data_IF_557389805191
#
_entry.id   IF_557389805191
#
_cell.length_a   1.000
_cell.length_b   1.000
_cell.length_c   1.000
_cell.angle_alpha   90.00
_cell.angle_beta   90.00
_cell.angle_gamma   90.00
#
_symmetry.space_group_name_H-M   'P 1'
#
loop_
_entity.id
_entity.type
_entity.pdbx_description
1 polymer ?
#
# COMPACT_ATOMS: atom_id res chain seq x y z
N UNK A 1 -10.84 -2.62 27.06
CA UNK A 1 -10.18 -2.64 25.12
C UNK A 1 -11.34 -2.82 24.66
N UNK A 2 -12.68 -3.89 25.28
CA UNK A 2 -14.04 -4.36 24.32
C UNK A 2 -14.83 -2.98 24.20
N UNK A 3 -14.59 -1.87 25.03
CA UNK A 3 -15.61 -0.59 24.95
C UNK A 3 -15.54 -0.12 24.10
N UNK A 4 -14.22 0.44 23.52
CA UNK A 4 -13.49 1.01 22.60
C UNK A 4 -14.11 0.36 20.92
N UNK A 5 -14.06 -1.05 21.17
CA UNK A 5 -13.69 -2.16 19.63
C UNK A 5 -15.34 -1.84 19.35
N UNK A 6 -16.48 -1.96 20.56
CA UNK A 6 -17.71 -2.16 20.58
C UNK A 6 -18.10 -0.88 19.86
N UNK A 7 -17.89 0.39 20.75
CA UNK A 7 -18.61 1.74 20.05
C UNK A 7 -17.97 1.88 18.84
N UNK A 8 -16.67 2.24 18.21
CA UNK A 8 -16.54 2.04 16.76
C UNK A 8 -17.10 1.20 16.07
N UNK A 9 -17.43 -0.09 16.18
CA UNK A 9 -18.32 -1.42 15.24
C UNK A 9 -19.33 -0.21 15.18
N UNK A 10 -20.23 -0.38 16.63
CA UNK A 10 -21.41 0.12 16.28
C UNK A 10 -21.51 1.11 15.37
N UNK A 11 -20.57 2.20 15.90
CA UNK A 11 -20.71 4.03 15.03
C UNK A 11 -20.78 3.31 13.52
N UNK A 12 -20.08 2.95 12.94
CA UNK A 12 -19.39 2.45 11.51
C UNK A 12 -20.57 1.31 10.82
N UNK A 13 -21.54 0.63 12.20
CA UNK A 13 -22.23 -0.10 11.32
C UNK A 13 -23.51 0.90 11.29
N UNK A 14 -23.86 1.81 12.01
CA UNK A 14 -25.09 2.90 11.88
C UNK A 14 -25.08 3.78 10.72
N UNK A 15 -23.66 4.75 10.70
CA UNK A 15 -23.83 5.35 9.53
C UNK A 15 -23.48 4.96 8.37
N UNK A 16 -24.15 5.52 7.14
CA UNK A 16 -24.29 5.68 5.57
C UNK A 16 -23.25 6.34 5.49
N UNK A 17 -22.70 5.95 4.17
CA UNK A 17 -21.46 6.92 3.52
C UNK A 17 -20.06 7.40 4.03
N UNK A 18 -19.26 8.25 3.80
CA UNK A 18 -18.27 8.40 4.38
C UNK A 18 -17.99 8.73 5.66
N UNK A 19 -17.14 8.09 6.88
CA UNK A 19 -16.94 8.45 8.18
C UNK A 19 -15.50 8.61 8.59
N UNK A 20 -15.27 9.83 9.19
CA UNK A 20 -14.15 10.65 9.81
C UNK A 20 -13.58 10.02 11.53
N UNK A 21 -12.32 9.70 11.14
CA UNK A 21 -11.86 9.60 12.91
C UNK A 21 -10.74 10.15 12.63
N UNK A 22 -10.46 10.93 13.53
CA UNK A 22 -9.09 12.37 14.08
C UNK A 22 -8.74 11.78 15.07
N UNK A 23 -7.43 11.48 15.26
CA UNK A 23 -6.68 10.69 15.68
C UNK A 23 -5.22 11.45 16.83
N UNK A 24 -4.97 12.32 17.85
CA UNK A 24 -4.36 12.93 18.33
C UNK A 24 -3.60 11.93 18.74
N UNK A 25 -2.66 11.25 18.42
CA UNK A 25 -1.55 10.99 18.67
C UNK A 25 -0.82 10.14 17.76
N UNK A 26 0.63 9.70 18.51
CA UNK A 26 1.24 8.74 16.98
C UNK A 26 0.83 7.68 17.11
N UNK A 27 0.84 7.50 15.51
CA UNK A 27 0.44 6.38 15.04
C UNK A 27 1.29 4.84 15.78
N UNK A 28 2.34 4.62 15.78
CA UNK A 28 3.53 3.63 16.00
C UNK A 28 3.18 3.69 17.91
N UNK A 29 3.04 4.46 18.42
CA UNK A 29 2.26 4.71 19.89
C UNK A 29 1.18 3.76 19.81
N UNK A 30 0.21 4.20 19.88
CA UNK A 30 -1.16 3.45 19.12
C UNK A 30 -1.03 2.00 18.94
N UNK A 31 0.12 1.53 17.95
CA UNK A 31 0.21 0.15 17.31
C UNK A 31 1.08 -0.95 18.53
N UNK A 32 1.65 -0.12 19.17
CA UNK A 32 2.58 -0.71 20.44
C UNK A 32 1.26 -1.16 21.55
N UNK A 33 0.02 -0.13 21.55
CA UNK A 33 -1.27 -0.04 22.75
C UNK A 33 -1.78 -1.51 22.24
N UNK A 34 -1.77 -1.40 20.86
CA UNK A 34 -2.74 -2.64 20.03
C UNK A 34 -4.04 -1.93 19.73
N UNK A 35 -4.29 -0.23 19.43
CA UNK A 35 -5.16 -0.07 19.42
C UNK A 35 -6.28 -0.06 17.40
N UNK A 36 -4.88 -0.40 16.59
CA UNK A 36 -5.17 -0.77 15.47
C UNK A 36 -5.82 -1.88 15.28
N UNK A 37 -6.13 -2.75 16.66
CA UNK A 37 -6.81 -4.15 16.29
C UNK A 37 -8.18 -4.29 16.70
N UNK A 38 -8.56 -2.90 16.81
CA UNK A 38 -10.70 -2.58 17.22
C UNK A 38 -10.86 -2.48 15.88
N UNK A 39 -10.14 -2.06 14.48
CA UNK A 39 -10.27 -2.07 13.13
C UNK A 39 -10.59 -3.39 12.79
N UNK A 40 -10.21 -4.32 13.32
CA UNK A 40 -10.33 -5.63 12.21
C UNK A 40 -11.68 -6.06 12.55
N UNK A 41 -12.35 -6.69 10.95
CA UNK A 41 -13.98 -7.13 10.80
C UNK A 41 -14.92 -6.19 10.82
N UNK A 42 -14.46 -4.95 10.58
CA UNK A 42 -15.27 -3.26 10.43
C UNK A 42 -16.09 -3.78 9.19
N UNK A 43 -17.26 -3.60 9.77
CA UNK A 43 -18.85 -3.97 8.59
C UNK A 43 -18.28 -2.44 7.21
N UNK A 44 -17.23 -2.38 7.24
CA UNK A 44 -17.43 -1.19 5.86
C UNK A 44 -18.05 -1.33 4.36
N UNK A 45 -18.72 -2.49 4.51
CA UNK A 45 -19.33 -2.87 3.04
C UNK A 45 -20.00 -1.44 2.12
N UNK A 46 -20.03 -1.09 1.65
CA UNK A 46 -20.48 0.13 0.49
C UNK A 46 -20.02 1.38 1.51
N UNK A 47 -19.34 1.30 2.46
CA UNK A 47 -18.67 2.53 3.35
C UNK A 47 -17.52 2.94 3.26
N UNK A 48 -17.10 4.07 3.28
CA UNK A 48 -15.52 4.40 3.75
C UNK A 48 -15.30 4.97 4.95
N UNK A 49 -14.19 4.76 5.65
CA UNK A 49 -13.36 5.34 6.86
C UNK A 49 -12.28 5.78 6.36
N UNK A 50 -12.37 7.05 6.92
CA UNK A 50 -10.68 7.78 6.61
C UNK A 50 -10.37 8.24 8.31
N UNK A 51 -9.16 7.68 8.15
CA UNK A 51 -8.63 7.68 9.29
C UNK A 51 -7.49 8.97 9.74
N UNK A 52 -7.38 10.01 10.25
CA UNK A 52 -6.71 10.95 10.39
C UNK A 52 -5.59 11.01 11.42
N UNK A 53 -4.11 10.55 11.26
CA UNK A 53 -3.55 10.10 12.39
C UNK A 53 -2.00 11.03 12.41
N UNK A 54 -1.50 11.15 13.26
CA UNK A 54 0.50 11.81 13.64
C UNK A 54 0.95 10.82 13.38
N UNK A 55 2.13 10.92 12.69
CA UNK A 55 2.85 9.84 12.59
C UNK A 55 4.64 10.72 13.04
N UNK A 56 5.28 10.14 13.94
CA UNK A 56 6.29 10.86 14.77
C UNK A 56 7.38 10.70 13.67
N UNK A 57 8.11 11.20 12.94
CA UNK A 57 9.05 11.11 11.37
C UNK A 57 10.72 11.48 12.01
N UNK A 58 10.56 12.21 13.47
CA UNK A 58 11.88 11.71 13.78
C UNK A 58 12.47 10.45 14.23
N UNK A 59 11.27 9.91 15.16
CA UNK A 59 11.70 8.32 15.85
C UNK A 59 11.95 7.40 14.39
N UNK A 60 11.15 7.64 13.50
CA UNK A 60 10.88 6.93 11.74
C UNK A 60 12.56 7.32 11.16
N UNK A 61 12.65 8.64 11.51
CA UNK A 61 14.88 8.67 10.69
C UNK A 61 15.14 7.91 11.86
N UNK A 62 14.98 7.83 13.13
CA UNK A 62 16.08 7.32 14.03
C UNK A 62 16.22 5.82 13.61
N UNK A 63 15.32 4.83 13.30
CA UNK A 63 14.80 3.92 12.98
C UNK A 63 14.05 3.68 11.77
N UNK A 64 14.08 3.60 10.86
CA UNK A 64 13.37 3.69 9.55
C UNK A 64 12.55 2.26 9.74
N UNK A 65 13.06 1.18 10.50
CA UNK A 65 12.61 -0.03 10.64
C UNK A 65 11.15 -0.49 11.24
N UNK A 66 11.15 0.54 11.99
CA UNK A 66 9.15 1.16 13.07
C UNK A 66 8.34 1.34 11.73
N UNK A 67 8.66 1.70 10.58
CA UNK A 67 8.09 1.41 9.80
C UNK A 67 6.71 0.91 9.31
N UNK A 68 7.80 -1.12 9.46
CA UNK A 68 7.08 -1.98 9.56
C UNK A 68 6.03 -1.85 10.55
N UNK A 69 5.20 -1.11 11.65
CA UNK A 69 4.31 -1.06 12.30
C UNK A 69 3.14 -0.60 11.43
N UNK A 70 3.57 0.61 10.67
CA UNK A 70 2.74 1.36 9.69
C UNK A 70 2.33 0.31 8.47
N UNK A 71 3.06 -0.02 7.68
CA UNK A 71 3.25 -1.08 6.71
C UNK A 71 2.58 -2.45 6.91
N UNK A 72 2.85 -3.02 8.38
CA UNK A 72 1.76 -4.11 8.66
C UNK A 72 0.42 -3.85 8.65
N UNK A 73 0.24 -2.62 9.21
CA UNK A 73 -1.24 -2.36 9.41
C UNK A 73 -1.89 -1.46 8.27
N UNK A 74 -1.50 -0.67 7.51
CA UNK A 74 -1.76 -0.77 6.30
C UNK A 74 -2.37 -2.05 5.23
N UNK A 75 -1.43 -2.74 5.18
CA UNK A 75 -1.59 -3.97 4.81
C UNK A 75 -2.54 -4.91 5.23
N UNK A 76 -3.07 -4.97 6.29
CA UNK A 76 -4.42 -5.90 7.07
C UNK A 76 -5.25 -5.04 6.92
N UNK A 77 -5.34 -3.35 7.11
CA UNK A 77 -6.62 -2.74 6.95
C UNK A 77 -6.81 -1.92 5.57
N UNK A 78 -6.91 -3.27 4.88
CA UNK A 78 -7.00 -2.00 3.27
C UNK A 78 -8.45 -1.46 2.86
N UNK A 79 -9.15 -1.11 3.83
CA UNK A 79 -10.96 -1.17 3.58
C UNK A 79 -10.64 0.27 3.95
N UNK A 80 -9.55 0.73 4.85
CA UNK A 80 -9.40 1.63 5.54
C UNK A 80 -8.59 2.88 4.95
N UNK A 81 -8.80 3.94 5.05
CA UNK A 81 -8.30 5.11 4.39
C UNK A 81 -7.59 5.77 5.70
N UNK A 82 -5.88 5.69 5.23
CA UNK A 82 -5.41 6.55 6.57
C UNK A 82 -4.67 7.27 5.74
N UNK A 83 -4.46 8.94 6.15
CA UNK A 83 -4.04 9.94 6.13
C UNK A 83 -3.23 10.18 7.25
N UNK A 84 -1.92 10.70 7.03
CA UNK A 84 -0.86 10.92 7.61
C UNK A 84 -0.68 12.11 8.17
N UNK A 85 -0.16 12.67 9.27
CA UNK A 85 0.54 14.04 9.34
C UNK A 85 1.50 14.09 10.71
N UNK A 86 2.28 15.40 10.45
CA UNK A 86 3.65 14.90 11.21
C UNK A 86 2.82 15.55 12.71
N UNK A 87 3.54 13.99 13.87
CA UNK A 87 2.59 14.80 15.03
C UNK A 87 3.75 15.90 15.82
N UNK A 88 4.45 16.60 15.35
CA UNK A 88 4.99 18.00 15.55
C UNK A 88 4.09 18.98 15.07
N UNK A 89 3.19 18.75 14.13
CA UNK A 89 2.22 20.00 13.16
C UNK A 89 0.55 19.73 14.03
N UNK A 90 0.59 19.00 14.69
CA UNK A 90 -1.14 18.49 15.54
C UNK A 90 -0.05 18.29 17.11
N UNK A 91 -1.35 18.91 17.81
CA UNK A 91 -1.43 18.85 19.45
C UNK A 91 -1.62 17.23 20.19
N UNK A 92 -0.47 17.02 20.53
CA UNK A 92 -1.14 15.71 20.89
C UNK A 92 -1.56 15.59 22.58
N UNK A 93 -3.04 15.16 22.48
CA UNK A 93 -3.85 15.02 23.39
C UNK A 93 -4.95 13.80 23.72
N UNK A 94 -3.86 13.05 23.32
CA UNK A 94 -4.63 11.55 23.47
C UNK A 94 -6.22 11.40 23.02
N UNK A 95 -6.45 12.50 22.07
CA UNK A 95 -8.29 12.15 21.61
C UNK A 95 -8.31 11.46 20.37
N UNK A 96 -9.63 10.58 20.47
CA UNK A 96 -10.22 10.49 19.26
C UNK A 96 -11.41 10.75 19.34
N UNK A 97 -11.62 11.57 17.73
CA UNK A 97 -12.90 12.21 17.36
C UNK A 97 -13.25 11.61 16.24
N UNK A 98 -14.75 10.84 16.59
CA UNK A 98 -15.23 10.68 15.35
C UNK A 98 -15.99 11.50 14.93
N UNK A 99 -16.49 12.43 13.79
CA UNK A 99 -17.42 13.05 13.14
C UNK A 99 -18.60 12.65 13.37
N UNK A 100 -19.46 13.66 14.16
CA UNK A 100 -21.05 13.46 14.84
C UNK A 100 -21.74 12.70 15.46
N UNK A 101 -20.48 11.86 16.28
CA UNK A 101 -20.62 10.99 16.61
C UNK A 101 -20.08 10.69 17.92
N UNK A 102 -19.13 10.63 18.59
CA UNK A 102 -18.33 10.97 20.40
C UNK A 102 -16.80 11.29 20.09
N UNK A 103 -16.45 11.61 21.13
CA UNK A 103 -14.69 12.01 21.46
C UNK A 103 -14.88 11.21 22.65
N UNK A 104 -13.46 10.61 22.66
CA UNK A 104 -12.52 9.75 23.75
C UNK A 104 -11.55 10.46 23.90
N UNK A 105 -10.92 10.98 25.12
CA UNK A 105 -10.13 10.96 25.56
C UNK A 105 -9.26 10.06 26.61
N UNK A 106 -8.59 9.52 26.32
CA UNK A 106 -7.88 8.03 27.03
C UNK A 106 -6.36 8.72 27.45
N UNK A 107 -6.09 7.44 28.49
CA UNK A 107 -4.63 7.91 29.13
C UNK A 107 -3.79 6.31 29.08
N UNK A 108 -2.73 6.36 28.59
CA UNK A 108 -1.49 5.38 28.24
C UNK A 108 -0.65 5.35 29.50
N UNK A 109 -1.01 4.00 30.10
CA UNK A 109 0.10 3.56 30.92
C UNK A 109 2.00 3.60 30.57
N UNK A 110 2.74 3.65 30.93
CA UNK A 110 3.97 3.78 30.78
C UNK A 110 4.78 2.37 29.75
N UNK A 111 3.95 1.40 29.89
CA UNK A 111 4.06 0.46 28.95
C UNK A 111 2.93 -0.34 28.01
N UNK A 112 2.23 1.25 27.79
CA UNK A 112 1.51 1.50 26.10
C UNK A 112 0.18 0.67 26.76
N UNK A 113 -0.32 0.63 27.78
CA UNK A 113 -1.89 -0.02 28.13
C UNK A 113 -2.91 1.23 27.74
N UNK A 114 -3.75 0.84 27.43
CA UNK A 114 -4.67 1.66 27.59
C UNK A 114 -5.25 1.36 29.37
N UNK A 115 -5.38 2.55 30.19
CA UNK A 115 -5.57 2.87 31.22
C UNK A 115 -7.29 3.60 31.82
N UNK A 116 -7.76 4.32 30.78
CA UNK A 116 -8.76 4.88 31.01
C UNK A 116 -9.04 5.48 30.00
N UNK A 117 -10.62 5.70 29.86
CA UNK A 117 -10.57 6.15 28.28
C UNK A 117 -12.53 7.26 28.96
N UNK A 118 -12.29 8.40 29.00
CA UNK A 118 -13.54 9.03 29.15
C UNK A 118 -14.18 9.30 27.68
N UNK A 119 -15.56 9.60 27.46
CA UNK A 119 -17.01 9.44 26.66
C UNK A 119 -17.67 10.68 26.10
N UNK A 120 -17.80 11.23 25.57
CA UNK A 120 -18.54 12.58 25.41
C UNK A 120 -19.10 11.90 24.18
N UNK A 121 -20.19 11.75 23.74
CA UNK A 121 -21.44 11.78 22.69
C UNK A 121 -22.75 12.55 22.79
N UNK A 122 -22.28 13.84 23.35
CA UNK A 122 -23.47 14.86 22.96
C UNK A 122 -23.39 15.27 21.82
N UNK A 123 -24.03 15.40 20.81
CA UNK A 123 -23.82 15.79 19.70
C UNK A 123 -23.56 17.56 19.22
N UNK A 124 -23.73 18.49 20.20
CA UNK A 124 -23.31 19.88 19.89
C UNK A 124 -22.12 20.13 20.87
N UNK A 125 -21.76 19.33 21.60
CA UNK A 125 -20.27 19.39 22.11
C UNK A 125 -18.98 18.36 21.87
N UNK A 126 -19.70 17.34 20.65
CA UNK A 126 -18.86 16.63 20.16
C UNK A 126 -18.54 17.67 18.43
N UNK A 127 -19.47 18.32 17.67
CA UNK A 127 -19.33 19.13 16.95
C UNK A 127 -18.21 20.36 17.14
N UNK A 128 -18.29 20.88 18.53
CA UNK A 128 -17.63 21.97 18.91
C UNK A 128 -16.20 21.32 19.46
N UNK A 129 -16.30 20.28 19.55
CA UNK A 129 -14.60 19.54 19.57
C UNK A 129 -14.04 19.38 18.38
N UNK A 130 -15.07 18.81 17.30
CA UNK A 130 -14.36 18.38 16.47
C UNK A 130 -14.34 19.60 15.43
N UNK A 131 -15.06 20.99 15.53
CA UNK A 131 -14.39 21.83 14.69
C UNK A 131 -13.23 22.80 15.76
N UNK A 132 -12.44 22.40 16.53
CA UNK A 132 -11.79 22.85 17.67
C UNK A 132 -10.48 22.15 16.96
N UNK A 133 -10.81 20.78 16.81
CA UNK A 133 -9.41 19.72 17.14
C UNK A 133 -9.18 19.69 15.36
N UNK A 134 -10.07 20.48 14.62
CA UNK A 134 -10.01 19.45 12.78
C UNK A 134 -8.61 19.59 12.25
N UNK A 135 -8.38 18.78 11.53
CA UNK A 135 -6.52 18.73 11.08
C UNK A 135 -6.44 19.77 10.49
N UNK A 136 -7.52 20.29 8.97
CA UNK A 136 -7.87 21.19 7.99
C UNK A 136 -7.23 22.60 8.57
N UNK A 137 -7.45 22.96 9.83
CA UNK A 137 -7.42 24.03 10.34
C UNK A 137 -5.98 24.77 11.04
N UNK A 138 -5.29 23.25 11.74
CA UNK A 138 -3.96 23.12 12.23
C UNK A 138 -3.02 22.95 11.10
N UNK A 139 -3.39 23.21 10.09
CA UNK A 139 -2.97 23.80 8.25
C UNK A 139 -1.50 23.49 8.30
N UNK A 140 -1.60 22.12 8.23
CA UNK A 140 -0.22 21.69 7.57
C UNK A 140 -0.29 20.36 6.63
N UNK A 141 -0.03 20.50 5.53
CA UNK A 141 0.11 19.37 4.60
C UNK A 141 -0.02 18.01 4.69
N UNK A 142 -0.72 17.52 4.64
CA UNK A 142 -0.77 15.56 5.02
C UNK A 142 0.62 15.05 4.51
N UNK A 143 1.46 14.34 5.36
CA UNK A 143 2.54 13.91 4.60
C UNK A 143 1.80 12.91 3.30
N UNK A 144 0.62 12.18 3.55
CA UNK A 144 0.02 11.20 2.34
C UNK A 144 -1.04 12.15 2.16
N UNK A 145 -1.48 11.72 0.61
CA UNK A 145 -2.78 11.70 0.21
C UNK A 145 -3.39 10.30 -0.40
N UNK A 146 -4.64 10.38 -0.90
CA UNK A 146 -5.57 9.34 -1.30
C UNK A 146 -5.84 9.56 -2.74
N UNK A 147 -5.47 8.74 -3.69
CA UNK A 147 -5.68 8.71 -5.02
C UNK A 147 -6.47 7.41 -5.01
N UNK A 148 -7.11 7.48 -7.12
CA UNK A 148 -7.40 6.29 -7.15
C UNK A 148 -6.57 6.65 -8.80
N UNK A 149 -6.77 5.92 -9.78
CA UNK A 149 -6.04 5.31 -10.70
C UNK A 149 -6.62 6.82 -11.68
N UNK A 150 -7.46 7.22 -11.75
CA UNK A 150 -8.06 8.50 -12.61
C UNK A 150 -7.64 9.86 -11.96
N UNK A 151 -7.16 9.94 -10.70
CA UNK A 151 -6.75 11.41 -9.90
C UNK A 151 -5.21 11.17 -9.99
N UNK A 152 -4.39 10.19 -10.21
CA UNK A 152 -3.12 10.09 -10.56
C UNK A 152 -3.13 10.60 -11.84
N UNK A 153 -3.47 10.34 -13.19
CA UNK A 153 -3.72 11.08 -14.09
C UNK A 153 -3.64 12.39 -14.48
N UNK A 154 -4.91 12.59 -13.77
CA UNK A 154 -6.07 13.89 -14.28
C UNK A 154 -4.83 14.91 -12.90
N UNK A 155 -4.12 14.45 -12.36
CA UNK A 155 -2.96 15.80 -11.45
C UNK A 155 -1.33 15.33 -12.09
N UNK A 156 -1.12 14.18 -13.02
CA UNK A 156 -0.24 14.55 -13.79
C UNK A 156 0.74 13.58 -12.93
N UNK A 157 0.42 13.33 -11.56
CA UNK A 157 1.18 12.73 -10.94
C UNK A 157 2.08 11.69 -11.66
N UNK A 158 1.16 10.61 -12.53
CA UNK A 158 2.03 9.26 -12.71
C UNK A 158 3.13 9.86 -13.83
N UNK A 159 2.56 10.77 -14.89
CA UNK A 159 3.51 11.45 -15.89
C UNK A 159 5.00 11.74 -15.15
N UNK A 160 4.77 12.47 -14.09
CA UNK A 160 5.42 13.36 -13.36
C UNK A 160 6.76 12.28 -12.52
N UNK A 161 6.05 10.93 -11.99
CA UNK A 161 6.55 9.79 -11.48
C UNK A 161 7.24 9.09 -12.61
N UNK A 162 7.16 8.75 -13.70
CA UNK A 162 7.62 8.17 -14.41
C UNK A 162 8.74 9.01 -15.38
N UNK A 163 8.48 10.33 -15.39
CA UNK A 163 9.81 11.37 -15.90
C UNK A 163 11.01 10.97 -15.41
N UNK A 164 11.32 9.75 -14.74
CA UNK A 164 13.10 9.87 -14.13
C UNK A 164 13.51 8.13 -14.40
N UNK A 165 15.07 8.55 -14.33
CA UNK A 165 15.80 7.11 -14.80
C UNK A 165 16.12 6.23 -13.69
N UNK A 166 15.57 6.30 -12.38
CA UNK A 166 16.01 5.41 -11.50
C UNK A 166 14.39 5.14 -10.80
N UNK A 167 14.25 3.64 -10.75
CA UNK A 167 12.93 3.24 -10.00
C UNK A 167 13.00 2.15 -8.77
N UNK A 168 12.34 2.23 -7.64
CA UNK A 168 12.97 1.28 -6.94
C UNK A 168 11.25 0.36 -6.21
N UNK A 169 10.93 -0.92 -6.77
CA UNK A 169 9.65 -1.22 -6.90
C UNK A 169 9.43 -2.29 -5.61
N UNK A 170 8.94 -2.40 -4.78
CA UNK A 170 8.56 -3.53 -3.87
C UNK A 170 6.75 -4.13 -4.19
N UNK A 171 6.90 -5.19 -5.01
CA UNK A 171 5.77 -5.88 -5.75
C UNK A 171 5.06 -6.82 -4.37
N UNK A 172 3.99 -6.92 -4.45
CA UNK A 172 3.07 -7.74 -3.40
C UNK A 172 1.93 -8.15 -4.51
N UNK A 173 1.86 -7.26 -5.45
CA UNK A 173 0.58 -8.16 -6.47
C UNK A 173 0.63 -8.60 -7.82
N UNK A 174 1.64 -9.03 -7.56
CA UNK A 174 2.26 -9.81 -9.21
C UNK A 174 3.07 -8.83 -9.84
N UNK A 175 3.34 -9.45 -10.97
CA UNK A 175 3.83 -8.70 -12.16
C UNK A 175 3.22 -7.94 -13.00
N UNK A 176 2.73 -6.67 -12.33
CA UNK A 176 1.89 -5.90 -13.22
C UNK A 176 2.90 -5.10 -14.42
N UNK A 177 4.04 -4.94 -14.06
CA UNK A 177 5.14 -4.25 -15.52
C UNK A 177 5.65 -5.66 -16.34
N UNK A 178 6.75 -5.36 -17.28
CA UNK A 178 6.75 -6.22 -18.79
C UNK A 178 5.90 -7.37 -18.82
N UNK A 179 4.76 -6.76 -19.03
CA UNK A 179 3.22 -7.52 -19.50
C UNK A 179 3.76 -7.43 -21.18
N UNK A 180 3.34 -8.77 -22.18
CA UNK A 180 3.81 -9.03 -23.21
C UNK A 180 2.31 -7.78 -23.54
N UNK A 181 2.96 -7.33 -25.14
CA UNK A 181 1.98 -6.31 -25.71
C UNK A 181 0.80 -6.87 -25.88
N UNK A 182 0.63 -8.09 -26.65
CA UNK A 182 -0.97 -8.81 -26.22
C UNK A 182 -1.24 -8.52 -25.12
N UNK A 183 -1.19 -8.79 -24.02
CA UNK A 183 -2.12 -8.82 -22.98
C UNK A 183 -2.48 -7.08 -22.45
N UNK A 184 -1.53 -6.22 -22.70
CA UNK A 184 -2.01 -4.66 -22.74
C UNK A 184 -3.15 -4.73 -23.76
N UNK A 185 -3.12 -5.10 -24.92
CA UNK A 185 -4.07 -4.69 -25.82
C UNK A 185 -5.30 -5.73 -25.59
N UNK A 186 -5.34 -6.54 -24.46
CA UNK A 186 -6.54 -7.09 -24.12
C UNK A 186 -7.55 -7.06 -23.01
N UNK A 187 -6.09 -6.14 -22.38
CA UNK A 187 -6.76 -5.42 -21.02
C UNK A 187 -6.94 -4.31 -21.42
N UNK A 188 -6.46 -3.64 -22.31
CA UNK A 188 -7.39 -2.12 -23.22
C UNK A 188 -8.93 -2.81 -23.83
N UNK A 189 -8.89 -3.80 -24.48
CA UNK A 189 -10.27 -3.80 -24.70
C UNK A 189 -11.60 -3.87 -23.75
N UNK A 190 -10.60 -4.63 -22.60
CA UNK A 190 -11.62 -5.15 -21.95
C UNK A 190 -12.17 -3.42 -20.89
N UNK A 191 -11.57 -2.56 -21.13
CA UNK A 191 -11.79 -1.19 -20.61
C UNK A 191 -12.45 -0.12 -21.10
N UNK A 192 -12.92 0.60 -19.96
CA UNK A 192 -13.57 1.93 -20.29
C UNK A 192 -12.80 2.79 -21.55
N UNK A 193 -13.08 3.72 -22.32
CA UNK A 193 -12.72 4.65 -22.94
C UNK A 193 -11.45 5.19 -21.96
N UNK A 194 -11.94 5.56 -21.42
CA UNK A 194 -11.24 6.40 -20.41
C UNK A 194 -9.93 5.61 -20.20
N UNK A 195 -10.14 4.47 -19.35
CA UNK A 195 -9.22 4.02 -19.20
C UNK A 195 -7.82 3.44 -20.37
N UNK A 196 -8.72 2.72 -21.09
CA UNK A 196 -8.21 2.88 -22.31
C UNK A 196 -7.01 4.02 -23.10
N UNK A 197 -7.16 4.93 -23.00
CA UNK A 197 -6.16 6.03 -22.86
C UNK A 197 -5.35 5.58 -22.06
N UNK A 198 -5.88 5.56 -20.63
CA UNK A 198 -4.57 5.37 -19.35
C UNK A 198 -3.70 4.05 -19.67
N UNK A 199 -4.14 2.97 -20.25
CA UNK A 199 -3.19 2.03 -20.70
C UNK A 199 -2.01 2.01 -21.45
N UNK A 200 -2.66 2.57 -22.65
CA UNK A 200 -2.19 3.36 -23.34
C UNK A 200 -0.97 3.68 -23.81
N UNK A 201 -0.82 4.75 -22.56
CA UNK A 201 0.14 5.56 -21.88
C UNK A 201 0.92 5.05 -20.91
N UNK A 202 0.50 4.27 -20.17
CA UNK A 202 1.20 3.25 -19.08
C UNK A 202 2.25 2.51 -20.35
N UNK A 203 2.15 1.76 -21.09
CA UNK A 203 2.29 0.99 -22.43
C UNK A 203 3.52 1.37 -23.09
N UNK A 204 3.41 2.25 -23.57
CA UNK A 204 4.50 3.38 -24.11
C UNK A 204 5.62 3.22 -23.17
N UNK A 205 4.98 4.46 -21.69
CA UNK A 205 5.97 4.76 -20.60
C UNK A 205 6.80 3.49 -19.98
N UNK A 206 6.30 2.38 -20.19
CA UNK A 206 6.90 1.13 -19.41
C UNK A 206 7.71 0.84 -20.96
N UNK A 207 7.84 0.79 -21.96
CA UNK A 207 9.04 -0.10 -22.71
C UNK A 207 9.91 1.19 -23.21
N UNK A 208 9.69 2.44 -23.12
CA UNK A 208 10.45 3.64 -22.43
C UNK A 208 11.83 3.67 -21.32
N UNK A 209 11.06 3.50 -20.30
CA UNK A 209 11.72 3.04 -19.17
C UNK A 209 12.16 1.90 -18.45
N UNK A 210 12.01 0.65 -19.35
CA UNK A 210 13.05 -0.58 -19.21
C UNK A 210 13.87 -0.17 -20.52
N UNK A 211 13.82 0.07 -20.92
CA UNK A 211 15.40 0.84 -21.90
C UNK A 211 16.00 1.43 -21.86
N UNK A 212 15.83 2.21 -20.71
CA UNK A 212 16.31 3.54 -20.61
C UNK A 212 16.58 3.91 -19.05
N UNK A 213 16.02 3.36 -17.95
CA UNK A 213 16.11 3.21 -16.81
C UNK A 213 16.70 2.02 -15.65
N UNK A 214 17.43 3.01 -15.03
CA UNK A 214 17.84 1.47 -13.53
C UNK A 214 16.46 1.60 -13.28
N UNK A 215 15.94 -0.06 -12.80
CA UNK A 215 14.63 -0.52 -12.14
C UNK A 215 15.67 -1.64 -10.89
N UNK A 216 14.94 -1.66 -10.15
CA UNK A 216 15.41 -2.63 -8.99
C UNK A 216 13.78 -2.99 -8.26
N UNK A 217 13.62 -4.04 -8.21
CA UNK A 217 12.44 -4.92 -7.65
C UNK A 217 12.89 -5.79 -6.66
N UNK A 218 11.96 -5.65 -6.12
CA UNK A 218 11.31 -6.71 -4.48
C UNK A 218 10.57 -7.48 -4.70
N UNK A 219 10.43 -8.76 -4.96
CA UNK A 219 9.60 -9.53 -5.05
C UNK A 219 9.35 -10.48 -3.82
N UNK A 220 7.93 -10.62 -3.15
CA UNK A 220 8.24 -11.53 -1.85
C UNK A 220 7.77 -13.00 -2.98
N UNK A 221 8.35 -14.15 -2.23
CA UNK A 221 8.34 -15.45 -2.65
C UNK A 221 6.57 -15.70 -2.65
N UNK A 222 5.86 -15.20 -1.85
CA UNK A 222 4.58 -15.66 -1.76
C UNK A 222 3.97 -14.59 -2.42
N UNK A 223 4.02 -13.50 -3.00
CA UNK A 223 3.93 -12.56 -3.92
C UNK A 223 3.74 -13.69 -5.46
N UNK A 224 4.94 -14.26 -6.03
CA UNK A 224 5.40 -14.97 -7.27
C UNK A 224 4.15 -16.33 -7.02
N UNK A 225 4.39 -16.68 -5.91
CA UNK A 225 3.84 -18.23 -5.78
C UNK A 225 2.12 -17.28 -6.05
N UNK A 226 1.49 -16.72 -5.61
CA UNK A 226 0.10 -16.14 -5.88
C UNK A 226 -0.61 -15.89 -7.37
N UNK A 227 1.11 -15.09 -7.66
CA UNK A 227 0.60 -14.95 -9.16
C UNK A 227 0.86 -15.84 -10.08
N UNK A 228 1.26 -17.05 -9.72
CA UNK A 228 1.78 -18.21 -10.68
C UNK A 228 0.48 -19.19 -10.91
N UNK A 229 0.22 -19.20 -9.02
CA UNK A 229 -1.42 -20.28 -9.27
C UNK A 229 -2.53 -19.11 -9.85
N UNK A 230 -2.56 -17.81 -9.71
CA UNK A 230 -3.97 -17.29 -10.12
C UNK A 230 -3.67 -16.61 -11.12
N UNK A 231 -2.90 -15.69 -11.46
CA UNK A 231 -2.61 -14.81 -12.55
C UNK A 231 -3.36 -13.63 -12.64
N UNK A 232 -3.59 -13.39 -11.42
CA UNK A 232 -4.14 -12.07 -11.36
C UNK A 232 -3.54 -10.57 -11.54
N UNK A 233 -3.86 -9.68 -12.37
CA UNK A 233 -3.34 -8.68 -12.35
C UNK A 233 -3.96 -7.24 -12.16
N UNK A 234 -3.57 -6.65 -11.85
CA UNK A 234 -4.44 -4.97 -11.46
C UNK A 234 -3.67 -3.76 -12.41
N UNK A 235 -4.00 -3.45 -13.68
CA UNK A 235 -3.66 -2.15 -14.19
C UNK A 235 -4.54 -1.38 -14.44
N UNK A 236 -4.13 0.11 -14.10
CA UNK A 236 -5.04 1.17 -14.03
C UNK A 236 -6.16 1.02 -13.55
N UNK A 237 -7.14 0.53 -12.36
CA UNK A 237 -7.75 -0.22 -11.89
C UNK A 237 -9.06 -1.34 -12.65
N UNK A 238 -8.00 -2.02 -13.67
CA UNK A 238 -8.91 -2.83 -14.60
C UNK A 238 -7.98 -4.36 -13.91
N UNK A 239 -9.11 -5.16 -13.67
CA UNK A 239 -8.28 -6.17 -12.95
C UNK A 239 -8.82 -7.40 -14.53
N UNK A 240 -7.28 -7.93 -14.74
CA UNK A 240 -7.23 -9.04 -15.36
C UNK A 240 -6.70 -10.45 -14.95
N UNK A 241 -7.35 -11.58 -15.45
CA UNK A 241 -6.48 -12.72 -15.26
C UNK A 241 -6.05 -13.13 -16.18
N UNK A 242 -4.93 -13.00 -15.89
CA UNK A 242 -4.12 -14.20 -17.05
C UNK A 242 -4.17 -15.33 -17.37
N UNK A 243 -4.19 -16.02 -18.55
CA UNK A 243 -4.82 -17.29 -18.86
C UNK A 243 -3.26 -17.96 -18.76
N UNK A 244 -3.13 -19.55 -18.81
CA UNK A 244 -2.03 -20.43 -18.47
C UNK A 244 -0.83 -19.53 -19.45
N UNK A 245 -1.10 -19.78 -20.73
CA UNK A 245 -0.26 -19.21 -21.88
C UNK A 245 0.26 -17.96 -21.60
N UNK A 246 -0.51 -16.66 -21.70
CA UNK A 246 -0.16 -15.36 -21.35
C UNK A 246 0.77 -15.13 -20.32
N UNK A 247 0.26 -16.02 -18.90
CA UNK A 247 1.60 -16.05 -17.48
C UNK A 247 2.71 -16.44 -18.17
N UNK A 248 2.92 -17.85 -19.23
CA UNK A 248 4.07 -18.25 -19.39
C UNK A 248 4.71 -17.40 -20.29
N UNK A 249 3.89 -16.75 -20.90
CA UNK A 249 4.53 -15.81 -22.21
C UNK A 249 5.24 -14.84 -21.48
N UNK A 250 4.42 -13.89 -20.63
CA UNK A 250 5.27 -13.07 -19.70
C UNK A 250 5.98 -12.95 -18.55
N UNK A 251 6.33 -14.74 -18.47
CA UNK A 251 7.46 -15.27 -17.57
C UNK A 251 8.67 -15.16 -18.44
N UNK A 252 8.57 -15.47 -19.87
CA UNK A 252 9.37 -15.22 -20.91
C UNK A 252 9.86 -13.69 -21.05
N UNK A 253 8.56 -13.04 -21.30
CA UNK A 253 9.27 -11.74 -21.28
C UNK A 253 10.13 -11.03 -20.28
N UNK A 254 9.47 -11.37 -19.27
CA UNK A 254 10.29 -10.80 -18.15
C UNK A 254 11.93 -11.18 -18.32
N UNK A 255 11.96 -12.68 -18.80
CA UNK A 255 12.99 -12.82 -18.22
C UNK A 255 14.04 -12.54 -20.06
N UNK A 256 13.22 -12.51 -20.92
CA UNK A 256 14.62 -11.56 -21.94
C UNK A 256 14.68 -10.32 -21.88
N UNK A 257 13.71 -9.35 -21.54
CA UNK A 257 14.01 -7.97 -20.82
C UNK A 257 15.15 -8.30 -20.22
N UNK A 258 14.97 -8.85 -19.18
CA UNK A 258 15.94 -8.44 -17.94
C UNK A 258 17.47 -8.77 -18.34
N UNK A 259 17.37 -9.84 -19.82
CA UNK A 259 18.69 -10.38 -20.37
C UNK A 259 19.22 -9.17 -21.12
N UNK A 260 18.33 -8.53 -21.83
CA UNK A 260 18.77 -7.77 -22.66
C UNK A 260 19.33 -5.91 -22.20
N UNK A 261 18.44 -5.81 -20.73
CA UNK A 261 18.30 -4.88 -19.59
C UNK A 261 19.39 -5.58 -18.75
N UNK A 262 20.74 -5.28 -18.57
CA UNK A 262 21.10 -5.64 -17.35
C UNK A 262 21.04 -4.75 -15.88
N UNK A 263 20.64 -3.16 -16.63
CA UNK A 263 20.14 -2.32 -15.92
C UNK A 263 18.98 -2.45 -14.77
N UNK A 264 18.17 -3.59 -15.25
CA UNK A 264 17.36 -4.51 -14.55
C UNK A 264 17.40 -5.19 -13.28
N UNK A 265 17.03 -5.24 -12.71
CA UNK A 265 17.86 -5.54 -10.74
C UNK A 265 16.66 -6.09 -10.31
N UNK A 266 16.32 -8.01 -9.85
CA UNK A 266 15.46 -8.33 -9.49
C UNK A 266 16.13 -9.50 -7.99
N UNK A 267 15.39 -8.97 -7.05
CA UNK A 267 15.26 -9.54 -5.97
C UNK A 267 14.56 -10.37 -5.18
N UNK A 268 14.13 -11.24 -4.80
CA UNK A 268 13.46 -12.13 -3.89
C UNK A 268 13.51 -12.35 -2.42
N UNK A 269 12.52 -11.71 -1.49
CA UNK A 269 12.55 -11.80 -0.34
C UNK A 269 11.61 -13.29 0.04
N UNK A 270 12.43 -14.14 0.35
CA UNK A 270 11.78 -15.08 1.29
C UNK A 270 10.61 -14.84 2.38
N UNK A 271 9.33 -14.93 2.38
CA UNK A 271 8.48 -14.82 3.43
C UNK A 271 8.37 -16.32 4.77
N UNK A 272 9.40 -17.35 3.96
CA UNK A 272 9.31 -18.14 5.55
C UNK A 272 10.08 -17.82 6.05
N UNK A 273 9.58 -17.77 7.31
CA UNK A 273 10.56 -17.55 8.48
C UNK A 273 10.11 -15.82 9.00
N UNK A 274 9.56 -15.25 8.21
CA UNK A 274 9.16 -13.49 8.38
C UNK A 274 8.13 -13.66 9.65
N UNK A 275 7.93 -12.70 10.26
CA UNK A 275 6.62 -12.72 11.11
C UNK A 275 5.25 -12.77 10.44
N UNK A 276 3.96 -12.79 11.21
CA UNK A 276 2.88 -12.63 10.60
C UNK A 276 2.51 -11.31 9.64
N UNK A 277 3.10 -10.44 9.96
CA UNK A 277 2.73 -9.04 9.06
C UNK A 277 3.57 -9.52 7.45
N UNK A 278 4.42 -10.33 7.74
CA UNK A 278 4.54 -10.52 5.92
C UNK A 278 4.32 -11.83 5.03
N UNK A 279 2.93 -12.23 6.09
CA UNK A 279 2.11 -12.91 5.27
C UNK A 279 0.71 -12.39 4.77
N UNK A 280 0.51 -12.99 3.51
CA UNK A 280 -0.58 -11.84 2.70
C UNK A 280 -0.19 -10.16 2.79
N UNK A 281 1.16 -10.11 2.31
CA UNK A 281 1.26 -8.72 1.73
C UNK A 281 0.47 -8.57 0.22
N UNK A 282 -0.25 -7.24 0.23
CA UNK A 282 -1.10 -6.36 -0.51
C UNK A 282 -1.06 -5.27 -0.60
N UNK A 283 0.24 -4.56 -0.61
CA UNK A 283 0.53 -3.30 -0.17
C UNK A 283 2.07 -3.14 -1.12
N UNK A 284 1.80 -3.20 -2.47
CA UNK A 284 3.19 -2.60 -3.09
C UNK A 284 3.85 -1.10 -3.09
N UNK A 285 4.84 -1.17 -2.94
CA UNK A 285 5.55 0.30 -2.67
C UNK A 285 6.31 0.51 -4.35
N UNK A 286 5.76 2.12 -4.63
CA UNK A 286 6.85 2.21 -5.30
C UNK A 286 7.28 3.40 -5.60
N UNK A 287 8.77 3.64 -6.31
CA UNK A 287 9.63 4.81 -5.88
C UNK A 287 10.03 5.15 -6.90
N UNK A 288 10.44 6.50 -7.29
CA UNK A 288 11.14 6.96 -8.53
C UNK A 288 12.94 7.84 -7.91
N UNK A 289 13.15 7.17 -6.35
CA UNK A 289 13.84 8.41 -5.77
C UNK A 289 13.75 9.50 -4.96
N UNK A 290 12.71 10.36 -5.70
CA UNK A 290 12.30 11.42 -5.68
C UNK A 290 11.04 11.46 -4.89
N UNK A 291 9.84 10.68 -5.28
CA UNK A 291 8.80 10.63 -4.92
C UNK A 291 8.07 9.13 -4.75
N UNK A 292 7.23 8.93 -4.25
CA UNK A 292 6.82 7.42 -3.88
C UNK A 292 4.93 7.23 -4.04
N UNK A 293 4.50 6.48 -4.25
CA UNK A 293 3.02 6.19 -3.65
C UNK A 293 3.09 4.52 -3.63
N UNK A 294 2.58 3.82 -2.38
CA UNK A 294 2.10 2.40 -1.94
C UNK A 294 0.63 2.62 -2.85
N UNK A 295 0.36 1.29 -3.61
CA UNK A 295 -0.73 0.41 -4.28
C UNK A 295 -1.18 -0.62 -3.70
N UNK A 296 -2.47 -0.69 -3.05
CA UNK A 296 -3.20 -1.75 -2.53
C UNK A 296 -3.83 -2.68 -3.72
N UNK A 297 -3.48 -3.81 -3.49
CA UNK A 297 -4.12 -5.20 -4.10
C UNK A 297 -5.75 -4.59 -3.57
N UNK A 298 -6.47 -4.11 -5.13
CA UNK A 298 -7.86 -4.08 -4.94
C UNK A 298 -8.88 -4.85 -5.12
N UNK A 299 -8.73 -6.59 -5.22
CA UNK A 299 -9.15 -7.87 -4.97
C UNK A 299 -9.27 -7.57 -3.78
N UNK A 300 -8.62 -7.22 -2.69
CA UNK A 300 -8.75 -6.72 -1.18
C UNK A 300 -9.57 -5.99 -0.54
N UNK A 301 -9.77 -4.73 -1.33
CA UNK A 301 -10.42 -3.56 -1.07
C UNK A 301 -12.22 -3.92 -1.11
N UNK A 302 -12.78 -4.28 -0.39
CA UNK A 302 -14.40 -4.68 -0.21
C UNK A 302 -15.33 -3.50 -0.34
N UNK A 303 -14.49 -2.30 -0.53
CA UNK A 303 -15.72 -1.23 0.13
C UNK A 303 -14.93 0.13 -1.06
N UNK A 304 -15.21 1.60 -0.69
CA UNK A 304 -14.67 2.70 -1.39
C UNK A 304 -13.60 3.04 -1.17
N UNK A 305 -12.85 2.21 -0.19
CA UNK A 305 -11.29 3.11 0.10
C UNK A 305 -10.08 3.13 -1.47
N UNK A 306 -9.65 3.94 -0.85
CA UNK A 306 -8.39 4.81 -2.01
C UNK A 306 -7.60 3.24 -2.33
N UNK A 307 -7.67 2.96 -3.93
CA UNK A 307 -6.34 2.26 -3.87
C UNK A 307 -5.22 2.54 -3.35
N UNK A 308 -4.42 4.06 -3.56
CA UNK A 308 -3.48 4.72 -3.51
C UNK A 308 -3.35 5.25 -2.28
N UNK A 309 -1.67 5.28 -1.82
CA UNK A 309 -1.22 6.20 -1.02
C UNK A 309 -0.36 7.01 -1.43
N UNK A 310 -0.08 8.15 -2.09
CA UNK A 310 0.70 9.15 -2.76
C UNK A 310 1.15 9.80 -1.25
N UNK A 311 2.95 9.57 -1.06
CA UNK A 311 3.46 10.24 -0.23
C UNK A 311 3.96 11.76 -1.02
N UNK A 312 3.53 12.74 -0.23
CA UNK A 312 3.58 14.17 -0.62
C UNK A 312 4.49 14.50 0.21
N UNK A 313 5.31 13.95 1.26
CA UNK A 313 6.31 14.76 2.18
C UNK A 313 7.91 14.00 1.62
N UNK A 314 8.62 15.03 1.27
CA UNK A 314 9.71 14.25 1.17
C UNK A 314 10.42 13.61 2.10
N UNK A 315 10.53 13.99 3.42
CA UNK A 315 10.96 13.42 4.70
C UNK A 315 10.76 12.04 4.60
N UNK A 316 9.25 11.63 5.22
CA UNK A 316 8.44 10.30 4.92
C UNK A 316 9.15 9.27 3.57
N UNK A 317 8.99 10.29 2.34
CA UNK A 317 9.34 9.14 1.13
C UNK A 317 10.78 8.70 1.09
N UNK A 318 11.33 9.29 1.94
CA UNK A 318 13.21 8.99 2.48
C UNK A 318 13.46 7.92 3.25
N UNK A 319 12.08 7.97 4.27
CA UNK A 319 11.93 7.12 5.91
C UNK A 319 11.46 5.50 5.06
N UNK A 320 10.78 5.77 3.95
CA UNK A 320 9.64 4.69 3.59
C UNK A 320 10.86 3.62 2.41
N UNK A 321 11.51 4.44 1.80
CA UNK A 321 12.44 4.22 0.89
C UNK A 321 13.62 3.36 1.80
N UNK A 322 13.83 3.84 2.79
CA UNK A 322 15.23 3.59 3.47
C UNK A 322 14.97 2.24 4.45
N UNK A 323 13.66 1.92 4.58
CA UNK A 323 12.56 0.76 4.97
C UNK A 323 12.62 -0.32 3.83
N UNK A 324 12.12 -0.19 3.06
CA UNK A 324 12.29 -1.25 1.62
C UNK A 324 13.49 -1.40 1.41
N UNK A 325 14.09 -0.43 1.41
CA UNK A 325 15.70 -0.87 1.33
C UNK A 325 16.43 -1.81 2.14
N UNK A 326 16.10 -1.82 2.82
CA UNK A 326 16.91 -2.20 4.18
C UNK A 326 16.21 -3.81 4.70
N UNK A 327 14.80 -4.17 3.72
CA UNK A 327 14.74 -5.55 3.48
C UNK A 327 15.97 -6.46 2.93
N UNK A 328 16.57 -5.56 1.69
CA UNK A 328 18.06 -6.24 1.47
C UNK A 328 19.11 -6.97 2.88
N UNK A 329 19.09 -6.33 3.77
CA UNK A 329 19.66 -6.83 4.62
C UNK A 329 19.44 -7.93 5.05
N UNK A 330 18.46 -8.14 5.61
CA UNK A 330 17.75 -9.91 5.67
C UNK A 330 18.34 -10.61 5.26
N UNK A 331 18.73 -12.03 5.88
CA UNK A 331 19.02 -13.17 5.46
C UNK A 331 18.02 -13.88 4.87
N UNK A 332 17.10 -13.42 4.53
CA UNK A 332 16.00 -14.27 3.74
C UNK A 332 16.42 -13.57 2.00
N UNK A 333 16.72 -12.38 1.70
CA UNK A 333 17.00 -11.72 0.79
C UNK A 333 17.69 -12.13 0.08
N UNK A 334 17.25 -12.39 -1.46
CA UNK A 334 18.56 -12.97 -2.38
C UNK A 334 18.19 -11.90 -3.68
N UNK A 335 19.39 -11.46 -4.52
CA UNK A 335 19.58 -11.08 -5.67
C UNK A 335 20.16 -11.77 -6.43
N UNK A 336 18.83 -11.83 -7.64
CA UNK A 336 19.00 -13.06 -8.55
C UNK A 336 19.87 -12.27 -10.01
N UNK A 337 21.17 -12.88 -10.60
CA UNK A 337 21.51 -12.31 -11.72
C UNK A 337 20.94 -13.59 -12.78
N UNK A 338 20.77 -12.79 -14.05
CA UNK A 338 19.69 -13.24 -14.94
C UNK A 338 20.37 -15.13 -15.47
N UNK A 339 21.71 -14.90 -15.82
CA UNK A 339 21.52 -16.07 -16.06
C UNK A 339 21.60 -17.31 -14.83
N UNK A 340 21.53 -17.15 -13.47
CA UNK A 340 20.95 -17.66 -12.58
C UNK A 340 19.51 -17.78 -12.37
N UNK A 341 18.61 -16.91 -13.29
CA UNK A 341 17.22 -16.67 -13.16
C UNK A 341 16.72 -17.41 -14.43
N UNK A 342 17.80 -17.64 -15.46
CA UNK A 342 17.68 -18.31 -16.46
C UNK A 342 17.61 -20.16 -16.11
N UNK A 343 18.74 -20.19 -15.45
CA UNK A 343 19.35 -21.80 -15.25
C UNK A 343 18.18 -22.04 -14.10
N UNK A 344 17.38 -21.44 -13.61
CA UNK A 344 16.44 -21.56 -12.37
C UNK A 344 14.88 -22.03 -13.21
N UNK A 345 14.84 -21.29 -14.09
CA UNK A 345 13.53 -21.02 -15.26
C UNK A 345 13.70 -22.17 -15.63
N UNK A 346 14.84 -22.62 -16.38
CA UNK A 346 14.43 -24.00 -16.93
C UNK A 346 14.67 -25.08 -16.43
N UNK A 347 15.62 -25.57 -15.47
CA UNK A 347 14.91 -26.51 -13.94
C UNK A 347 13.28 -26.90 -13.57
N UNK A 348 12.82 -25.57 -13.28
CA UNK A 348 11.46 -25.29 -12.88
C UNK A 348 10.88 -25.44 -13.95
N UNK A 349 10.75 -25.24 -15.08
CA UNK A 349 9.78 -24.78 -16.28
C UNK A 349 8.89 -26.06 -16.49
N UNK A 350 9.39 -27.43 -16.59
CA UNK A 350 7.82 -28.62 -16.37
C UNK A 350 6.90 -28.80 -15.38
N UNK A 351 7.64 -28.20 -13.96
CA UNK A 351 6.86 -27.71 -12.56
C UNK A 351 5.82 -26.52 -12.94
N UNK A 352 6.17 -25.46 -13.33
CA UNK A 352 5.47 -24.24 -13.52
C UNK A 352 4.48 -24.81 -14.75
N UNK A 353 4.63 -25.65 -16.20
CA UNK A 353 4.02 -25.82 -17.19
C UNK A 353 2.60 -27.02 -16.53
N UNK A 354 3.78 -27.61 -15.30
CA UNK A 354 2.22 -28.48 -15.22
C UNK A 354 0.94 -27.68 -13.96
N UNK A 355 1.92 -26.72 -12.64
CA UNK A 355 1.09 -25.90 -12.25
C UNK A 355 0.04 -24.92 -12.94
N UNK A 356 0.53 -24.44 -14.26
CA UNK A 356 -0.53 -23.87 -15.12
C UNK A 356 -1.61 -24.03 -15.93
N UNK A 357 -1.16 -25.74 -16.08
CA UNK A 357 -2.45 -26.51 -16.56
C UNK A 357 -3.37 -27.14 -15.31
N UNK A 358 -3.05 -27.28 -14.20
CA UNK A 358 -4.55 -27.18 -13.23
C UNK A 358 -4.97 -26.07 -13.23
N UNK A 359 -6.40 -26.24 -13.50
CA UNK A 359 -7.31 -26.02 -13.45
C UNK A 359 -8.29 -26.10 -12.19
#
# INVERSE_FOLDING_TARGET
KSFLSDLIHKEVSTKSGETELLVFDDFCTLYQAGFWNFFNDLPLQQKSLTVRVGLDLDRLDDDCRLFEHVYATLNRLLDINFIFYDIKDIERSNLLIMKDSFVIQYALSKTGSFMMCSHISNGATVRDIYENFNFSDLTKRPLTALSDSLGMDNTGYRTAFYANSRFFFHLTNGFDFLLPHDVFESIRELSSPEQQQSIQRLCVTWEEIVNNAEIEFIIPTSSLMRYLENGYIYLTDVEYSLTPEERKEHIQTVLSTMQENPHIIMGVLSTLGLGKSYKGENLSFYSNYKTGFMKKNKRYIHNQASPFYLITDRRLHTIVLNYFRSLKELPLYRQYKIDELLTIYERIKPLIERTLCIK
#
